data_IF_047871826498
#
_entry.id   IF_047871826498
#
_cell.length_a   1.000
_cell.length_b   1.000
_cell.length_c   1.000
_cell.angle_alpha   90.00
_cell.angle_beta   90.00
_cell.angle_gamma   90.00
#
_symmetry.space_group_name_H-M   'P 1'
#
loop_
_entity.id
_entity.type
_entity.pdbx_description
1 polymer ?
#
# COMPACT_ATOMS: atom_id res chain seq x y z
N UNK A 1 7.19 -7.65 6.67
CA UNK A 1 7.58 -6.44 7.36
C UNK A 1 6.98 -5.81 8.84
N UNK A 2 8.20 -4.53 9.31
CA UNK A 2 8.62 -4.52 10.66
C UNK A 2 8.24 -3.35 10.63
N UNK A 3 7.64 -3.11 12.29
CA UNK A 3 7.10 -2.03 13.12
C UNK A 3 8.28 -1.77 13.76
N UNK A 4 8.26 0.45 13.61
CA UNK A 4 9.15 0.95 14.70
C UNK A 4 8.07 1.57 15.60
N UNK A 5 7.32 1.79 15.46
CA UNK A 5 6.42 3.31 15.78
C UNK A 5 4.90 2.68 16.33
N UNK A 6 4.84 1.47 17.01
CA UNK A 6 3.09 1.12 16.77
C UNK A 6 2.73 1.46 18.02
N UNK A 7 3.92 2.05 19.06
CA UNK A 7 3.29 2.47 20.73
C UNK A 7 2.68 3.70 20.39
N UNK A 8 3.70 4.65 20.12
CA UNK A 8 2.59 6.15 19.89
C UNK A 8 1.48 6.39 19.44
N UNK A 9 0.93 5.73 18.34
CA UNK A 9 -0.27 5.54 17.81
C UNK A 9 -1.51 4.96 18.75
N UNK A 10 -1.04 4.23 19.70
CA UNK A 10 -1.97 3.57 20.75
C UNK A 10 -1.91 4.88 22.35
N UNK A 11 -1.16 5.87 22.08
CA UNK A 11 -0.90 6.71 23.17
C UNK A 11 -1.71 7.83 23.06
N UNK A 12 -1.89 8.01 21.83
CA UNK A 12 -2.72 9.41 21.37
C UNK A 12 -4.23 9.56 20.53
N UNK A 13 -4.69 7.91 21.22
CA UNK A 13 -6.22 7.71 20.62
C UNK A 13 -7.20 8.17 21.26
N UNK A 14 -8.29 9.31 20.68
CA UNK A 14 -9.38 9.99 21.02
C UNK A 14 -10.31 8.88 21.17
N UNK A 15 -10.75 8.97 22.63
CA UNK A 15 -11.78 7.46 23.18
C UNK A 15 -12.71 7.24 22.33
N UNK A 16 -13.18 7.93 21.11
CA UNK A 16 -14.27 7.71 20.38
C UNK A 16 -13.36 7.26 18.78
N UNK A 17 -12.41 6.48 18.95
CA UNK A 17 -11.75 5.61 17.29
C UNK A 17 -11.40 4.62 17.88
N UNK A 18 -12.58 4.16 16.56
CA UNK A 18 -12.62 2.69 15.99
C UNK A 18 -11.72 2.19 14.96
N UNK A 19 -11.44 2.78 14.12
CA UNK A 19 -10.03 2.64 13.17
C UNK A 19 -8.99 3.73 12.69
N UNK A 20 -8.27 3.48 12.16
CA UNK A 20 -6.90 4.34 11.50
C UNK A 20 -6.32 3.59 10.29
N UNK A 21 -5.89 4.35 9.43
CA UNK A 21 -5.75 4.35 8.09
C UNK A 21 -4.23 5.43 7.90
N UNK A 22 -3.47 4.68 7.23
CA UNK A 22 -2.51 5.64 6.41
C UNK A 22 -2.69 6.09 5.20
N UNK A 23 -2.51 6.84 4.77
CA UNK A 23 -2.75 7.60 3.69
C UNK A 23 -1.57 7.50 2.38
N UNK A 24 -1.89 7.59 1.51
CA UNK A 24 -1.06 7.28 0.00
C UNK A 24 -1.57 8.29 -0.97
N UNK A 25 -0.42 8.73 -1.67
CA UNK A 25 -0.88 9.60 -3.11
C UNK A 25 -1.55 9.12 -4.29
N UNK A 26 -0.58 7.89 -4.76
CA UNK A 26 -1.25 6.75 -5.35
C UNK A 26 -2.72 6.25 -5.21
N UNK A 27 -3.23 6.55 -6.72
CA UNK A 27 -4.51 6.59 -6.86
C UNK A 27 -4.83 5.34 -8.12
N UNK A 28 -5.06 4.16 -7.70
CA UNK A 28 -5.60 3.11 -8.67
C UNK A 28 -7.07 2.71 -9.16
N UNK A 29 -6.99 3.47 -10.59
CA UNK A 29 -8.43 3.83 -11.55
C UNK A 29 -9.37 2.16 -11.54
N UNK A 30 -9.14 1.39 -11.82
CA UNK A 30 -9.69 0.43 -11.64
C UNK A 30 -10.38 0.00 -10.01
N UNK A 31 -9.57 0.37 -9.25
CA UNK A 31 -10.41 -0.26 -8.06
C UNK A 31 -11.43 0.65 -7.70
N UNK A 32 -12.08 1.70 -8.41
CA UNK A 32 -12.69 2.71 -8.39
C UNK A 32 -13.65 2.53 -9.12
N UNK A 33 -13.67 1.95 -10.19
CA UNK A 33 -14.31 1.56 -10.93
C UNK A 33 -15.08 -0.09 -10.99
N UNK A 34 -14.20 -1.03 -10.12
CA UNK A 34 -14.99 -2.16 -9.27
C UNK A 34 -15.71 -1.54 -8.19
N UNK A 35 -15.54 -0.35 -7.09
CA UNK A 35 -16.47 -0.30 -6.24
C UNK A 35 -17.60 -0.03 -6.58
N UNK A 36 -17.73 0.82 -7.94
CA UNK A 36 -18.96 1.79 -8.70
C UNK A 36 -19.76 0.33 -9.00
N UNK A 37 -19.19 -0.41 -9.81
CA UNK A 37 -20.07 -1.72 -10.51
C UNK A 37 -20.48 -2.37 -9.50
N UNK A 38 -19.83 -2.58 -7.95
CA UNK A 38 -20.23 -3.34 -6.76
C UNK A 38 -21.47 -2.75 -5.95
N UNK A 39 -22.38 -1.59 -6.48
CA UNK A 39 -23.34 -0.48 -6.17
C UNK A 39 -23.76 -0.51 -4.72
N UNK A 40 -22.99 -0.76 -3.52
CA UNK A 40 -22.84 -1.02 -2.44
C UNK A 40 -24.11 0.42 -2.17
N UNK A 41 -24.83 0.42 -1.35
CA UNK A 41 -25.70 1.04 -0.35
C UNK A 41 -25.12 1.94 0.93
N UNK A 42 -25.29 3.36 0.64
CA UNK A 42 -24.27 4.20 1.93
C UNK A 42 -25.62 4.93 2.04
N UNK A 43 -26.03 5.21 3.39
CA UNK A 43 -27.14 5.61 4.37
C UNK A 43 -26.47 7.08 4.61
N UNK A 44 -27.04 8.13 3.94
CA UNK A 44 -27.31 9.20 5.04
C UNK A 44 -28.23 10.03 5.11
N UNK A 45 -28.14 10.75 6.66
CA UNK A 45 -29.58 11.15 6.91
C UNK A 45 -30.92 11.53 6.31
N UNK A 46 -30.43 12.08 5.12
CA UNK A 46 -31.69 12.44 4.30
C UNK A 46 -31.49 11.48 2.77
N UNK A 47 -30.66 10.67 2.55
CA UNK A 47 -30.71 10.27 1.18
C UNK A 47 -29.74 8.85 1.53
N UNK A 48 -29.88 8.38 -0.21
CA UNK A 48 -29.68 6.76 -0.22
C UNK A 48 -28.51 7.08 -1.44
N UNK A 49 -27.21 6.75 -1.41
CA UNK A 49 -26.56 6.55 -2.71
C UNK A 49 -25.54 5.61 -2.52
N UNK A 50 -24.80 5.39 -3.54
CA UNK A 50 -23.65 4.16 -3.91
C UNK A 50 -22.20 4.51 -3.11
N UNK A 51 -22.16 3.65 -2.94
CA UNK A 51 -20.10 3.20 -2.57
C UNK A 51 -19.35 4.17 -3.27
N UNK A 52 -18.97 5.48 -3.29
CA UNK A 52 -17.83 5.98 -4.46
C UNK A 52 -16.46 6.08 -3.54
N UNK A 53 -15.73 6.78 -4.16
CA UNK A 53 -14.72 7.31 -3.30
C UNK A 53 -15.00 8.50 -2.77
N UNK A 54 -14.75 8.31 -1.28
CA UNK A 54 -14.93 9.67 -0.65
C UNK A 54 -13.82 10.64 0.06
N UNK A 55 -12.54 10.34 -0.07
CA UNK A 55 -11.27 11.37 -0.08
C UNK A 55 -10.59 11.18 -0.86
N UNK A 56 -9.51 12.29 -0.71
CA UNK A 56 -8.85 12.85 -1.65
C UNK A 56 -7.06 11.66 -2.24
N UNK A 57 -6.98 11.52 -0.93
CA UNK A 57 -6.31 10.06 -1.12
C UNK A 57 -6.51 8.70 -0.91
N UNK A 58 -5.63 7.94 -1.34
CA UNK A 58 -5.85 6.52 -1.42
C UNK A 58 -5.19 5.29 -0.33
N UNK A 59 -6.29 4.21 0.25
CA UNK A 59 -6.03 3.49 1.07
C UNK A 59 -4.83 2.58 0.50
N UNK A 60 -4.39 2.47 -0.87
CA UNK A 60 -3.93 1.39 -0.78
C UNK A 60 -1.93 1.80 -0.37
N UNK A 61 -2.48 0.94 1.11
CA UNK A 61 -0.93 1.10 2.26
C UNK A 61 -1.20 -0.08 3.03
N UNK A 62 0.05 -0.46 3.29
CA UNK A 62 0.28 -1.44 4.15
C UNK A 62 -0.58 -1.55 5.73
N UNK A 63 -0.95 -0.84 6.03
CA UNK A 63 -1.58 -0.15 6.90
C UNK A 63 -2.98 0.40 7.43
N UNK A 64 -3.74 -0.79 7.88
CA UNK A 64 -5.01 -0.68 7.86
C UNK A 64 -5.56 -1.17 8.79
N UNK A 65 -6.20 -0.42 9.88
CA UNK A 65 -6.80 -1.18 11.23
C UNK A 65 -7.93 -1.47 10.79
N UNK A 66 -8.50 -2.88 10.76
CA UNK A 66 -9.93 -3.06 10.14
C UNK A 66 -11.02 -3.21 11.77
N UNK A 67 -11.95 -2.20 11.89
CA UNK A 67 -12.75 -2.61 12.82
C UNK A 67 -14.13 -3.84 11.93
N UNK A 68 -14.03 -5.09 13.26
CA UNK A 68 -14.53 -6.60 13.13
C UNK A 68 -16.11 -6.06 12.51
N UNK A 69 -17.02 -5.07 13.33
CA UNK A 69 -18.49 -5.17 13.30
C UNK A 69 -18.57 -4.21 12.12
N UNK A 70 -17.91 -3.22 11.72
CA UNK A 70 -17.57 -2.62 10.44
C UNK A 70 -17.43 -3.41 9.14
N UNK A 71 -16.88 -4.39 9.03
CA UNK A 71 -16.20 -4.90 8.16
C UNK A 71 -17.40 -6.25 8.12
N UNK A 72 -18.03 -6.81 9.02
CA UNK A 72 -18.82 -7.27 8.87
C UNK A 72 -20.52 -6.74 8.21
N UNK A 73 -20.51 -5.41 8.35
CA UNK A 73 -21.90 -4.61 7.94
C UNK A 73 -21.85 -4.61 6.29
N UNK A 74 -20.11 -4.22 5.78
CA UNK A 74 -19.84 -4.07 4.82
C UNK A 74 -19.83 -5.21 3.82
N UNK A 75 -19.73 -6.42 4.23
CA UNK A 75 -19.99 -7.57 4.14
C UNK A 75 -21.05 -8.10 3.80
N UNK A 76 -21.98 -7.73 4.84
CA UNK A 76 -23.40 -7.84 4.46
C UNK A 76 -24.14 -6.92 3.40
N UNK A 77 -24.01 -5.94 3.24
CA UNK A 77 -24.44 -5.12 2.45
C UNK A 77 -23.89 -5.45 0.86
N UNK A 78 -22.72 -6.21 0.93
CA UNK A 78 -22.25 -6.26 -0.36
C UNK A 78 -22.92 -7.63 -0.67
N UNK A 79 -22.96 -8.68 -0.06
CA UNK A 79 -24.17 -9.66 -0.20
C UNK A 79 -25.97 -9.59 0.09
N UNK A 80 -26.24 -8.62 1.14
CA UNK A 80 -27.60 -8.47 0.11
C UNK A 80 -27.83 -7.42 -1.12
N UNK A 81 -26.69 -6.71 -1.59
CA UNK A 81 -26.43 -5.96 -3.15
C UNK A 81 -27.14 -7.07 -4.24
N UNK A 82 -26.02 -7.98 -4.17
CA UNK A 82 -25.86 -9.11 -5.27
C UNK A 82 -26.71 -10.36 -5.10
N UNK A 83 -27.13 -10.27 -3.88
CA UNK A 83 -27.97 -11.42 -3.39
C UNK A 83 -26.61 -12.92 -3.83
N UNK A 84 -25.12 -13.01 -3.50
CA UNK A 84 -24.26 -13.68 -3.39
C UNK A 84 -23.67 -13.70 -2.44
N UNK A 85 -22.35 -14.63 -1.79
CA UNK A 85 -21.34 -14.58 -1.42
C UNK A 85 -20.23 -13.46 -1.69
N UNK A 86 -20.00 -12.17 -0.74
CA UNK A 86 -19.50 -10.66 -0.83
C UNK A 86 -18.26 -10.95 -2.24
N UNK A 87 -17.30 -12.45 -1.88
CA UNK A 87 -15.90 -12.57 -2.82
C UNK A 87 -16.55 -12.91 -4.32
N UNK A 88 -17.68 -13.31 -4.69
CA UNK A 88 -17.94 -13.85 -5.36
C UNK A 88 -18.75 -12.43 -6.33
N UNK A 89 -19.76 -11.58 -5.90
CA UNK A 89 -20.02 -10.29 -5.77
C UNK A 89 -18.84 -9.43 -6.44
N UNK A 90 -17.62 -9.43 -5.54
CA UNK A 90 -16.40 -9.02 -5.78
C UNK A 90 -15.78 -9.44 -7.29
N UNK A 91 -15.37 -10.92 -7.36
CA UNK A 91 -15.04 -11.11 -8.40
C UNK A 91 -15.74 -10.72 -10.25
N UNK A 92 -17.13 -11.37 -9.76
CA UNK A 92 -18.30 -10.77 -10.95
C UNK A 92 -18.00 -8.99 -11.26
N UNK A 93 -17.40 -8.23 -10.42
CA UNK A 93 -17.53 -7.01 -10.18
C UNK A 93 -16.28 -6.42 -10.77
N UNK A 94 -15.01 -7.22 -10.98
CA UNK A 94 -13.94 -6.94 -11.72
C UNK A 94 -14.40 -7.02 -13.18
N UNK A 95 -13.33 -5.85 -14.17
CA UNK A 95 -13.45 -5.75 -15.34
C UNK A 95 -12.38 -7.10 -15.74
N UNK A 96 -12.84 -7.75 -16.73
CA UNK A 96 -11.92 -8.88 -17.32
C UNK A 96 -10.51 -8.27 -17.93
N UNK A 97 -10.38 -7.15 -18.26
CA UNK A 97 -9.39 -6.22 -18.61
C UNK A 97 -8.34 -6.58 -17.21
N UNK A 98 -8.89 -6.08 -15.84
CA UNK A 98 -7.96 -6.04 -15.07
C UNK A 98 -8.18 -7.33 -14.10
N UNK A 99 -8.58 -8.45 -14.33
CA UNK A 99 -8.75 -9.37 -14.10
C UNK A 99 -7.07 -10.07 -13.56
N UNK A 100 -5.83 -9.40 -14.41
CA UNK A 100 -4.44 -9.95 -14.63
C UNK A 100 -3.36 -8.67 -14.04
N UNK A 101 -4.67 -7.76 -13.78
CA UNK A 101 -3.46 -6.18 -13.15
C UNK A 101 -4.58 -5.38 -11.99
N UNK A 102 -4.71 -6.70 -11.44
CA UNK A 102 -5.43 -5.80 -9.58
C UNK A 102 -6.67 -5.15 -9.55
N UNK A 103 -8.21 -5.98 -10.51
CA UNK A 103 -8.81 -4.76 -10.56
C UNK A 103 -9.47 -4.44 -9.25
N UNK A 104 -9.37 -4.65 -8.16
CA UNK A 104 -9.82 -4.77 -6.85
C UNK A 104 -8.81 -4.19 -5.85
N UNK A 105 -9.63 -3.92 -4.88
CA UNK A 105 -8.70 -3.79 -3.76
C UNK A 105 -9.71 -3.07 -2.12
N UNK A 106 -9.16 -4.25 -1.24
CA UNK A 106 -10.22 -4.98 0.01
C UNK A 106 -9.66 -3.32 0.74
N UNK A 107 -8.65 -2.73 0.53
CA UNK A 107 -7.93 -1.30 0.94
C UNK A 107 -8.85 -0.02 0.90
N UNK A 108 -9.05 -0.15 -0.39
CA UNK A 108 -9.63 1.10 -0.95
C UNK A 108 -11.34 0.67 -0.60
N UNK A 109 -12.05 -0.45 -0.89
CA UNK A 109 -13.31 -0.72 -0.34
C UNK A 109 -13.54 -0.49 0.67
N UNK A 110 -12.74 -0.87 1.79
CA UNK A 110 -13.19 -0.77 3.55
C UNK A 110 -13.06 1.12 3.90
N UNK A 111 -11.67 1.33 3.00
CA UNK A 111 -11.59 2.34 3.71
C UNK A 111 -12.25 3.77 2.93
N UNK A 112 -13.08 3.57 2.29
CA UNK A 112 -13.82 4.64 1.31
C UNK A 112 -15.38 4.35 1.89
N UNK A 113 -15.46 3.07 2.56
CA UNK A 113 -16.63 2.77 3.52
C UNK A 113 -16.89 3.50 4.78
N UNK A 114 -15.82 2.80 5.77
CA UNK A 114 -15.76 3.78 6.55
C UNK A 114 -15.45 5.66 6.33
N UNK A 115 -14.37 6.10 5.34
CA UNK A 115 -14.83 7.53 5.33
C UNK A 115 -15.90 7.97 5.02
N UNK A 116 -16.94 7.29 4.24
CA UNK A 116 -18.61 7.33 3.49
C UNK A 116 -19.36 7.42 4.93
N UNK A 117 -18.99 6.26 5.90
CA UNK A 117 -20.20 6.07 7.15
C UNK A 117 -19.42 6.41 8.29
N UNK A 118 -18.92 6.86 8.69
CA UNK A 118 -17.83 6.31 9.88
C UNK A 118 -17.02 7.19 9.55
N UNK A 119 -16.58 8.29 8.94
CA UNK A 119 -15.44 9.09 8.98
C UNK A 119 -15.07 9.76 10.31
N UNK A 120 -16.20 10.34 11.50
CA UNK A 120 -15.72 11.13 12.46
C UNK A 120 -15.16 10.07 13.59
N UNK A 121 -14.87 8.78 13.32
CA UNK A 121 -14.47 7.66 13.88
C UNK A 121 -13.32 6.89 13.25
N UNK A 122 -12.76 7.65 12.23
CA UNK A 122 -11.44 7.08 11.57
C UNK A 122 -10.29 8.66 11.93
N UNK A 123 -9.09 7.92 12.09
CA UNK A 123 -8.13 8.46 11.66
C UNK A 123 -7.55 8.03 10.56
N UNK A 124 -7.27 9.26 10.52
CA UNK A 124 -6.17 9.38 8.76
C UNK A 124 -4.65 9.61 8.99
N UNK A 125 -3.69 8.57 8.87
CA UNK A 125 -2.21 9.11 9.41
C UNK A 125 -1.06 8.95 8.16
N UNK A 126 -0.43 10.01 8.26
CA UNK A 126 1.08 10.25 7.16
C UNK A 126 1.66 8.76 7.60
N UNK A 127 2.48 7.66 6.83
CA UNK A 127 3.54 7.34 8.19
C UNK A 127 4.44 7.08 6.97
N UNK A 128 6.02 7.37 7.35
CA UNK A 128 6.94 7.07 6.57
C UNK A 128 7.39 5.72 6.30
N UNK A 129 7.33 5.17 5.42
CA UNK A 129 7.06 4.20 4.93
C UNK A 129 8.23 3.60 3.86
N UNK A 130 9.05 2.75 3.82
CA UNK A 130 10.11 2.42 3.25
C UNK A 130 9.86 0.58 2.93
N UNK A 131 9.27 0.35 1.32
CA UNK A 131 9.38 -0.89 0.62
C UNK A 131 10.17 -1.36 0.49
N UNK A 132 11.71 -0.85 0.01
CA UNK A 132 12.92 -1.07 -0.62
C UNK A 132 13.96 -1.47 0.48
N UNK A 133 12.97 -1.24 1.75
CA UNK A 133 14.60 -1.70 3.17
C UNK A 133 15.51 -2.38 2.67
N UNK A 134 15.12 -3.71 2.08
CA UNK A 134 16.17 -4.90 1.70
C UNK A 134 17.32 -4.46 0.99
N UNK A 135 17.63 -3.64 0.44
CA UNK A 135 18.62 -3.26 -0.64
C UNK A 135 19.28 -2.31 0.26
N UNK A 136 19.15 -1.92 1.47
CA UNK A 136 20.10 -1.10 2.30
C UNK A 136 20.08 -1.82 3.59
N UNK A 137 19.13 -2.44 4.51
CA UNK A 137 19.33 -3.22 5.68
C UNK A 137 19.69 -4.75 5.39
N UNK A 138 19.39 -5.48 4.08
CA UNK A 138 19.50 -7.04 3.58
C UNK A 138 17.96 -7.59 4.16
N UNK A 139 18.36 -8.90 3.79
CA UNK A 139 16.74 -9.92 4.31
C UNK A 139 16.62 -10.15 5.36
N UNK A 140 18.03 -10.29 6.35
CA UNK A 140 18.33 -10.40 7.45
C UNK A 140 18.75 -9.66 8.36
N UNK A 141 17.92 -8.09 8.75
CA UNK A 141 18.39 -6.83 9.63
C UNK A 141 19.32 -7.37 10.88
N UNK A 142 19.98 -6.83 11.56
CA UNK A 142 20.63 -6.93 12.44
C UNK A 142 19.94 -5.53 13.72
N UNK A 143 20.01 -5.72 14.57
CA UNK A 143 18.83 -5.30 15.44
C UNK A 143 19.55 -3.47 15.55
N UNK A 144 21.41 -3.45 15.52
CA UNK A 144 21.35 -2.22 15.21
C UNK A 144 21.40 -1.20 14.01
N UNK A 145 20.96 -1.66 12.57
CA UNK A 145 20.57 -1.32 11.59
C UNK A 145 18.75 -0.69 11.32
N UNK A 146 17.69 -1.98 12.58
CA UNK A 146 16.96 -2.07 12.89
C UNK A 146 16.73 -0.48 13.80
N UNK A 147 17.48 -0.26 15.12
CA UNK A 147 17.12 0.89 15.50
C UNK A 147 17.47 1.97 14.77
N UNK A 148 18.74 1.75 13.55
CA UNK A 148 19.48 3.20 12.88
C UNK A 148 18.11 3.46 11.85
N UNK A 149 17.13 2.32 11.18
CA UNK A 149 16.23 2.72 10.43
C UNK A 149 15.32 3.32 11.18
N UNK A 150 14.41 2.70 12.50
CA UNK A 150 13.54 3.60 13.04
C UNK A 150 13.73 5.04 13.06
N UNK A 151 14.82 5.54 13.17
CA UNK A 151 15.18 6.97 13.61
C UNK A 151 14.47 7.87 12.10
N UNK A 152 14.16 7.14 11.02
CA UNK A 152 14.04 7.64 9.91
C UNK A 152 12.52 6.95 8.99
N UNK A 153 11.74 5.80 9.49
CA UNK A 153 10.95 5.34 8.91
C UNK A 153 10.23 4.85 10.33
N UNK A 154 8.23 4.88 10.25
CA UNK A 154 7.54 4.38 10.96
C UNK A 154 7.75 2.94 10.80
N UNK A 155 7.58 2.18 9.26
CA UNK A 155 7.84 0.88 8.87
C UNK A 155 8.76 0.75 7.44
N UNK A 156 8.98 -0.78 7.55
CA UNK A 156 9.55 -1.16 6.31
C UNK A 156 9.20 -2.58 6.18
N UNK A 157 9.72 -2.47 4.77
CA UNK A 157 9.42 -3.40 4.04
C UNK A 157 10.64 -4.83 3.54
N UNK A 158 10.44 -5.97 3.54
CA UNK A 158 11.40 -6.87 3.40
C UNK A 158 11.02 -7.60 2.22
N UNK A 159 11.22 -6.94 0.95
CA UNK A 159 9.77 -8.18 0.11
C UNK A 159 11.14 -8.76 -0.50
N UNK A 160 10.52 -9.81 -1.06
CA UNK A 160 11.26 -10.99 -1.64
C UNK A 160 11.97 -10.47 -3.13
N UNK A 161 11.14 -9.99 -4.03
CA UNK A 161 11.49 -8.99 -5.47
C UNK A 161 12.16 -7.90 -5.17
N UNK A 162 13.03 -7.27 -3.76
CA UNK A 162 13.75 -6.29 -4.52
C UNK A 162 15.34 -7.40 -3.72
N UNK A 163 16.60 -6.92 -4.48
CA UNK A 163 17.49 -7.45 -4.77
C UNK A 163 18.69 -6.57 -3.81
N UNK A 164 19.22 -7.50 -2.53
CA UNK A 164 19.89 -6.74 -1.65
C UNK A 164 20.59 -6.72 -2.59
N UNK A 165 21.38 -5.02 -1.67
CA UNK A 165 22.83 -4.61 -2.23
C UNK A 165 23.96 -4.94 -1.43
N UNK A 166 24.81 -4.29 -2.06
CA UNK A 166 26.14 -4.66 -0.96
C UNK A 166 26.43 -3.72 0.29
N UNK A 167 25.28 -2.63 -0.23
CA UNK A 167 24.94 -1.58 0.86
C UNK A 167 24.68 -1.98 2.15
N UNK A 168 23.37 -3.07 1.94
CA UNK A 168 23.17 -4.24 3.26
C UNK A 168 24.01 -4.99 3.98
N UNK A 169 25.06 -4.82 3.27
CA UNK A 169 26.24 -5.48 4.25
C UNK A 169 26.81 -4.68 4.63
N UNK A 170 27.59 -3.56 4.19
CA UNK A 170 27.82 -2.19 4.49
C UNK A 170 27.50 -1.71 5.88
N UNK A 171 26.08 -1.57 5.70
CA UNK A 171 25.19 -0.92 7.32
C UNK A 171 25.33 -1.68 8.41
N UNK A 172 25.67 -2.99 7.96
CA UNK A 172 26.08 -3.47 9.47
C UNK A 172 27.11 -3.20 10.34
N UNK A 173 28.25 -2.26 9.84
CA UNK A 173 28.81 -1.75 10.24
C UNK A 173 28.77 0.00 10.45
N UNK A 174 28.85 0.12 11.86
CA UNK A 174 28.39 1.41 12.36
C UNK A 174 28.87 2.51 11.60
N UNK A 175 30.01 2.76 11.11
CA UNK A 175 30.60 3.74 9.81
C UNK A 175 29.58 3.99 9.08
N UNK A 176 29.12 2.89 8.48
CA UNK A 176 28.47 3.28 7.36
C UNK A 176 26.68 3.81 7.71
N UNK A 177 26.69 3.75 9.03
CA UNK A 177 24.85 4.16 9.17
C UNK A 177 24.82 5.47 10.10
N UNK A 178 26.17 6.03 9.90
CA UNK A 178 26.53 7.68 9.87
C UNK A 178 25.51 8.34 8.69
N UNK A 179 25.63 7.83 7.73
CA UNK A 179 24.42 8.38 6.40
C UNK A 179 23.44 7.47 6.75
N UNK A 180 22.63 8.48 6.27
CA UNK A 180 21.08 7.99 6.33
C UNK A 180 20.22 7.21 5.52
N UNK A 181 19.83 6.35 5.71
CA UNK A 181 18.70 5.70 4.90
C UNK A 181 18.24 6.16 3.11
N UNK A 182 17.86 7.43 3.47
CA UNK A 182 17.64 8.18 2.18
C UNK A 182 18.88 8.72 1.26
N UNK A 183 19.48 8.79 2.10
CA UNK A 183 20.89 9.32 1.12
C UNK A 183 21.37 8.00 0.74
N UNK A 184 21.45 6.69 0.91
CA UNK A 184 21.70 5.99 0.47
C UNK A 184 20.82 5.23 -0.62
N UNK A 185 19.64 5.30 -0.76
CA UNK A 185 18.65 5.23 -1.60
C UNK A 185 18.90 5.70 -2.35
N UNK A 186 19.33 7.18 -2.71
CA UNK A 186 19.46 8.18 -3.53
C UNK A 186 20.95 7.82 -4.31
N UNK A 187 21.58 7.11 -3.16
CA UNK A 187 23.33 6.29 -4.11
C UNK A 187 22.67 5.26 -4.69
N UNK A 188 21.61 4.59 -4.46
CA UNK A 188 21.10 3.61 -5.21
C UNK A 188 20.58 3.90 -6.62
N UNK A 189 20.22 4.46 -6.62
CA UNK A 189 19.07 5.22 -7.53
C UNK A 189 19.37 5.57 -8.66
N UNK A 190 20.70 6.03 -8.48
CA UNK A 190 22.05 6.68 -9.14
C UNK A 190 22.94 6.10 -9.97
N UNK A 191 23.36 4.99 -9.43
CA UNK A 191 23.36 3.92 -9.89
C UNK A 191 22.43 2.86 -11.27
N UNK A 192 21.46 3.10 -10.23
CA UNK A 192 20.23 2.01 -11.12
C UNK A 192 20.16 3.08 -12.36
N UNK A 193 20.08 3.98 -12.94
CA UNK A 193 19.32 4.72 -13.78
C UNK A 193 20.47 4.39 -15.11
N UNK A 194 21.77 4.47 -15.28
CA UNK A 194 22.68 4.30 -16.03
C UNK A 194 22.33 2.55 -16.72
N UNK A 195 22.01 1.83 -15.94
CA UNK A 195 21.89 0.53 -15.93
C UNK A 195 20.29 0.13 -17.03
N UNK A 196 19.17 1.08 -16.02
CA UNK A 196 18.12 1.16 -17.07
C UNK A 196 18.53 1.19 -18.40
N UNK A 197 18.91 2.14 -18.35
CA UNK A 197 18.90 3.06 -20.12
C UNK A 197 19.78 2.17 -20.64
N UNK A 198 20.42 1.28 -19.93
CA UNK A 198 21.49 -0.16 -21.05
C UNK A 198 21.01 -1.13 -21.55
N UNK A 199 20.28 -1.74 -20.12
CA UNK A 199 19.55 -2.64 -20.05
C UNK A 199 18.02 -2.30 -21.62
N UNK A 200 17.25 -1.09 -21.25
CA UNK A 200 16.34 -1.19 -22.19
C UNK A 200 17.06 -0.39 -23.74
N UNK A 201 18.39 -0.14 -24.29
CA UNK A 201 19.00 -0.01 -25.10
C UNK A 201 19.03 -1.18 -25.82
N UNK A 202 19.60 -2.67 -25.07
CA UNK A 202 20.01 -3.57 -25.52
C UNK A 202 18.61 -4.19 -25.79
N UNK A 203 17.58 -4.30 -25.14
CA UNK A 203 16.62 -5.17 -25.90
C UNK A 203 15.75 -3.93 -26.64
N UNK A 204 16.12 -3.17 -26.68
CA UNK A 204 15.64 -2.42 -28.05
C UNK A 204 16.37 -2.95 -29.29
N UNK A 205 17.64 -3.02 -29.12
CA UNK A 205 18.73 -3.98 -30.04
C UNK A 205 18.20 -4.68 -30.45
N UNK A 206 18.16 -5.76 -29.50
CA UNK A 206 17.72 -6.52 -29.80
C UNK A 206 16.10 -7.16 -30.60
N UNK A 207 15.36 -6.60 -30.33
CA UNK A 207 14.15 -6.12 -31.02
C UNK A 207 14.41 -5.51 -32.75
N UNK A 208 15.52 -5.04 -33.04
CA UNK A 208 15.61 -4.16 -34.08
C UNK A 208 16.42 -5.73 -35.51
N UNK A 209 17.37 -6.60 -34.43
CA UNK A 209 18.03 -7.64 -34.86
C UNK A 209 16.76 -8.91 -35.13
N UNK A 210 15.96 -9.28 -34.06
CA UNK A 210 14.96 -10.16 -34.90
C UNK A 210 13.77 -9.75 -35.41
N UNK A 211 13.82 -8.59 -36.18
CA UNK A 211 12.63 -7.89 -36.94
C UNK A 211 13.41 -8.45 -38.15
N UNK A 212 14.62 -8.73 -39.09
CA UNK A 212 15.41 -8.79 -40.50
C UNK A 212 15.43 -10.21 -40.56
N UNK A 213 14.56 -11.06 -39.93
CA UNK A 213 14.59 -12.47 -40.49
C UNK A 213 12.98 -12.96 -40.90
#
# INVERSE_FOLDING_TARGET
MMFFHHEKLQQEKPENLTTYFAKHDYIHKPYFDTLKRLQIPIYKQDSISILMRAVDFSFIVEHMMINNSIMCELISRIEKTHNKLFFEAILESIDECQLSASGFSEFETYGNFVASQYGNQALYITLRQDRAAKSIISINPTHKQLEWYSKYYDTCCIETWIEESFIGKLTKYAVFRSISPYTWHKILSAKREPNIFRKKLKAKLKNLVCKKH
#
